data_IF_904187747684
#
_entry.id   IF_904187747684
#
_cell.length_a   1.000
_cell.length_b   1.000
_cell.length_c   1.000
_cell.angle_alpha   90.00
_cell.angle_beta   90.00
_cell.angle_gamma   90.00
#
_symmetry.space_group_name_H-M   'P 1'
#
loop_
_entity.id
_entity.type
_entity.pdbx_description
1 polymer ?
#
# COMPACT_ATOMS: atom_id res chain seq x y z
N UNK A 1 -13.44 13.52 -3.90
CA UNK A 1 -12.60 13.09 -5.48
C UNK A 1 -12.21 11.59 -5.43
N UNK A 2 -12.45 10.55 -6.01
CA UNK A 2 -12.24 9.15 -5.61
C UNK A 2 -10.59 9.19 -6.41
N UNK A 3 -9.94 8.52 -5.93
CA UNK A 3 -8.83 8.22 -6.38
C UNK A 3 -8.80 6.92 -6.31
N UNK A 4 -8.12 6.44 -7.95
CA UNK A 4 -7.77 4.97 -7.66
C UNK A 4 -6.41 4.59 -7.93
N UNK A 5 -5.70 3.56 -7.44
CA UNK A 5 -4.28 3.46 -7.90
C UNK A 5 -4.34 1.42 -8.03
N UNK A 6 -3.27 1.83 -8.87
CA UNK A 6 -2.60 0.00 -9.01
C UNK A 6 -2.00 -0.32 -8.15
N UNK A 7 -2.64 -1.39 -7.74
CA UNK A 7 -1.53 -2.61 -7.16
C UNK A 7 -1.26 -3.46 -8.15
N UNK A 8 -0.21 -3.16 -8.17
CA UNK A 8 0.88 -4.68 -8.42
C UNK A 8 0.85 -5.65 -7.10
N UNK A 9 0.98 -6.94 -7.15
CA UNK A 9 1.45 -7.57 -5.68
C UNK A 9 2.05 -9.05 -6.84
N UNK A 10 2.79 -9.72 -5.68
CA UNK A 10 3.23 -11.12 -6.00
C UNK A 10 3.13 -11.80 -4.87
N UNK A 11 3.26 -13.91 -4.68
CA UNK A 11 3.53 -14.46 -3.71
C UNK A 11 4.94 -14.47 -3.71
N UNK A 12 5.14 -13.97 -2.22
CA UNK A 12 6.32 -14.24 -1.65
C UNK A 12 6.56 -15.39 -0.49
N UNK A 13 6.80 -16.91 -0.56
CA UNK A 13 6.07 -17.91 0.06
C UNK A 13 4.93 -17.78 0.39
N UNK A 14 4.35 -18.04 1.87
CA UNK A 14 3.12 -17.85 2.41
C UNK A 14 2.33 -16.19 2.53
N UNK A 15 2.92 -15.47 1.95
CA UNK A 15 2.99 -14.07 2.33
C UNK A 15 2.61 -13.50 0.57
N UNK A 16 1.18 -12.28 0.59
CA UNK A 16 0.94 -11.26 -0.25
C UNK A 16 1.72 -10.19 -0.08
N UNK A 17 2.82 -10.29 -1.33
CA UNK A 17 2.97 -8.70 -0.90
C UNK A 17 3.25 -7.69 -2.53
N UNK A 18 2.77 -6.71 -2.22
CA UNK A 18 2.74 -5.87 -3.29
C UNK A 18 3.23 -4.45 -2.47
N UNK A 19 3.11 -3.34 -3.96
CA UNK A 19 3.40 -1.74 -3.98
C UNK A 19 2.44 -1.24 -4.50
N UNK A 20 2.13 -0.06 -4.14
CA UNK A 20 1.15 0.97 -5.31
C UNK A 20 2.41 1.56 -6.53
N UNK A 21 1.91 1.52 -7.82
CA UNK A 21 2.76 1.58 -9.30
C UNK A 21 2.79 3.19 -9.32
N UNK A 22 1.92 3.80 -8.85
CA UNK A 22 2.00 5.04 -8.56
C UNK A 22 3.14 6.18 -7.74
N UNK A 23 2.49 5.38 -6.20
CA UNK A 23 3.54 5.48 -5.21
C UNK A 23 4.39 4.51 -4.85
N UNK A 24 5.60 4.67 -5.23
CA UNK A 24 6.35 3.15 -5.18
C UNK A 24 7.03 3.30 -3.38
N UNK A 25 7.26 4.49 -2.91
CA UNK A 25 7.40 4.25 -1.30
C UNK A 25 6.28 3.49 -0.27
N UNK A 26 5.09 3.42 -1.27
CA UNK A 26 3.76 2.70 -0.78
C UNK A 26 3.67 1.25 -0.38
N UNK A 27 4.69 0.09 0.08
CA UNK A 27 4.37 -1.44 -0.01
C UNK A 27 4.02 -1.57 0.93
N UNK A 28 3.19 -2.59 1.36
CA UNK A 28 2.98 -3.49 2.36
C UNK A 28 2.72 -5.03 2.19
N UNK A 29 2.91 -6.45 3.09
CA UNK A 29 2.04 -7.09 2.73
C UNK A 29 1.51 -7.89 3.41
N UNK A 30 0.66 -9.13 3.05
CA UNK A 30 -0.52 -9.67 4.07
C UNK A 30 -0.65 -11.41 4.08
N UNK A 31 -1.29 -11.89 4.70
CA UNK A 31 -1.36 -13.84 4.61
C UNK A 31 -2.39 -13.78 3.33
N UNK A 32 -3.28 -12.88 3.33
CA UNK A 32 -4.76 -12.61 2.24
C UNK A 32 -4.55 -11.47 1.42
N UNK A 33 -4.71 -11.32 0.17
CA UNK A 33 -5.08 -9.95 -1.04
C UNK A 33 -5.78 -8.77 -0.10
N UNK A 34 -6.88 -9.63 0.82
CA UNK A 34 -7.50 -8.41 1.11
C UNK A 34 -7.10 -7.44 2.20
N UNK A 35 -6.21 -8.51 3.30
CA UNK A 35 -5.03 -8.36 4.26
C UNK A 35 -3.83 -7.47 3.66
N UNK A 36 -3.32 -7.35 2.77
CA UNK A 36 -2.70 -6.45 1.34
C UNK A 36 -2.96 -5.34 1.51
N UNK A 37 -4.33 -5.46 0.66
CA UNK A 37 -4.80 -4.37 0.77
C UNK A 37 -5.10 -3.29 1.75
N UNK A 38 -5.53 -3.73 3.03
CA UNK A 38 -5.75 -2.96 4.02
C UNK A 38 -4.77 -2.53 4.81
N UNK A 39 -3.76 -2.93 4.19
CA UNK A 39 -2.04 -2.62 5.20
C UNK A 39 -1.27 -1.74 4.23
N UNK A 40 -1.84 -1.66 2.29
CA UNK A 40 -1.31 -0.74 1.60
C UNK A 40 -2.12 0.73 1.85
N UNK A 41 -3.58 0.64 2.27
CA UNK A 41 -4.24 1.46 2.31
C UNK A 41 -4.13 2.73 3.93
N UNK A 42 -3.38 1.71 4.82
CA UNK A 42 -2.64 2.04 5.69
C UNK A 42 -1.55 2.87 5.68
N UNK A 43 -0.33 2.33 5.16
CA UNK A 43 0.69 2.63 5.00
C UNK A 43 0.75 4.08 3.70
N UNK A 44 -0.62 3.62 3.09
CA UNK A 44 -1.05 5.21 2.14
C UNK A 44 -1.16 6.54 2.79
N UNK A 45 -2.26 6.02 3.67
CA UNK A 45 -2.74 7.38 4.92
C UNK A 45 -1.82 7.99 5.86
N UNK A 46 -0.70 6.57 6.22
CA UNK A 46 0.73 7.38 6.83
C UNK A 46 1.65 8.42 6.05
N UNK A 47 1.71 8.05 4.85
CA UNK A 47 2.86 8.34 4.34
C UNK A 47 2.00 10.16 4.10
N UNK A 48 0.65 10.35 3.76
CA UNK A 48 0.32 11.61 3.67
C UNK A 48 0.11 12.67 4.84
N UNK A 49 -0.24 11.57 6.04
CA UNK A 49 0.10 12.17 6.68
C UNK A 49 1.15 12.71 7.63
N UNK A 50 2.55 11.88 7.21
CA UNK A 50 3.64 12.34 7.23
C UNK A 50 4.41 13.48 6.49
N UNK A 51 3.72 13.56 5.46
CA UNK A 51 4.32 14.55 4.17
C UNK A 51 3.44 16.21 4.83
N UNK A 52 2.21 16.04 5.19
CA UNK A 52 1.55 16.87 6.19
C UNK A 52 2.14 17.49 7.37
N UNK A 53 3.18 16.81 7.56
CA UNK A 53 3.73 17.75 8.94
C UNK A 53 5.14 18.55 8.64
N UNK A 54 5.56 18.52 7.21
CA UNK A 54 6.48 19.44 6.43
C UNK A 54 6.40 20.12 5.66
N UNK A 55 4.99 20.62 5.71
CA UNK A 55 4.82 22.09 4.65
C UNK A 55 4.74 23.30 5.66
#
# INVERSE_FOLDING_TARGET
MERSFTLQYWLDDEWYVGRLVEVPGVFSQGETLAELEENIRDCYRLMIARDLVTA
#
